data_IF_280048267596
#
_entry.id   IF_280048267596
#
_cell.length_a   1.000
_cell.length_b   1.000
_cell.length_c   1.000
_cell.angle_alpha   90.00
_cell.angle_beta   90.00
_cell.angle_gamma   90.00
#
_symmetry.space_group_name_H-M   'P 1'
#
loop_
_entity.id
_entity.type
_entity.pdbx_description
1 polymer ?
#
# COMPACT_ATOMS: atom_id res chain seq x y z
N UNK A 1 -0.04 2.00 7.01
CA UNK A 1 -0.66 1.39 7.82
C UNK A 1 -0.01 -0.31 8.03
N UNK A 2 0.70 -1.03 6.82
CA UNK A 2 1.74 -1.65 7.09
C UNK A 2 2.62 -1.68 7.96
N UNK A 3 3.32 -0.51 8.27
CA UNK A 3 4.31 -0.40 9.31
C UNK A 3 4.13 -0.09 10.55
N UNK A 4 2.83 0.25 10.66
CA UNK A 4 1.65 0.14 12.41
C UNK A 4 1.71 -1.67 12.69
N UNK A 5 1.08 -2.40 11.91
CA UNK A 5 0.93 -3.89 11.73
C UNK A 5 2.16 -4.40 12.06
N UNK A 6 3.34 -4.62 11.28
CA UNK A 6 4.46 -4.84 11.98
C UNK A 6 5.15 -4.72 13.20
N UNK A 7 4.78 -3.11 13.37
CA UNK A 7 5.69 -2.55 14.60
C UNK A 7 5.05 -2.94 15.99
N UNK A 8 3.73 -3.18 15.88
CA UNK A 8 2.69 -3.66 17.01
C UNK A 8 2.19 -4.92 17.05
N UNK A 9 3.08 -5.50 16.08
CA UNK A 9 2.00 -7.47 15.78
C UNK A 9 1.11 -7.70 15.48
N UNK A 10 0.19 -6.69 15.07
CA UNK A 10 -1.58 -6.84 14.50
C UNK A 10 -1.48 -7.30 12.75
N UNK A 11 -2.87 -8.32 12.73
CA UNK A 11 -2.64 -8.32 11.70
C UNK A 11 -3.35 -7.47 10.60
N UNK A 12 -2.51 -6.90 9.38
CA UNK A 12 -3.12 -5.96 8.58
C UNK A 12 -4.13 -5.85 7.94
N UNK A 13 -4.08 -7.16 7.33
CA UNK A 13 -5.29 -7.53 6.75
C UNK A 13 -6.48 -7.62 7.65
N UNK A 14 -6.86 -7.74 8.48
CA UNK A 14 -7.80 -7.68 9.45
C UNK A 14 -7.87 -6.35 9.50
N UNK A 15 -6.97 -5.66 10.06
CA UNK A 15 -7.19 -4.22 10.06
C UNK A 15 -8.28 -3.86 8.94
N UNK A 16 -7.54 -4.04 7.56
CA UNK A 16 -8.04 -3.59 6.47
C UNK A 16 -9.78 -4.30 6.64
N UNK A 17 -9.72 -5.48 6.29
CA UNK A 17 -11.15 -5.89 6.15
C UNK A 17 -11.84 -5.27 7.59
N UNK A 18 -11.92 -4.84 8.73
CA UNK A 18 -12.64 -3.94 9.43
C UNK A 18 -13.29 -2.26 9.47
N UNK A 19 -12.15 -2.38 8.46
CA UNK A 19 -11.77 -0.48 8.15
C UNK A 19 -13.14 -0.39 7.58
N UNK A 20 -13.67 1.15 7.95
CA UNK A 20 -15.04 1.55 7.35
C UNK A 20 -14.80 2.06 5.45
N UNK A 21 -14.08 1.16 4.84
CA UNK A 21 -13.58 1.09 3.68
C UNK A 21 -14.78 2.22 2.54
N UNK A 22 -16.02 2.55 3.00
CA UNK A 22 -16.95 3.18 2.46
C UNK A 22 -16.88 5.23 2.49
N UNK A 23 -15.75 5.18 3.59
CA UNK A 23 -15.34 6.70 3.75
C UNK A 23 -14.35 7.00 2.65
N UNK A 24 -13.46 5.86 2.64
CA UNK A 24 -12.35 6.52 1.53
C UNK A 24 -11.92 6.99 0.49
N UNK A 25 -11.91 8.21 0.17
CA UNK A 25 -11.52 8.97 -1.10
C UNK A 25 -10.15 8.20 -2.07
N UNK A 26 -9.29 7.89 -1.04
CA UNK A 26 -8.19 7.81 -2.15
C UNK A 26 -7.03 6.98 -1.24
N UNK A 27 -6.30 5.69 -1.61
CA UNK A 27 -5.15 5.47 -1.28
C UNK A 27 -3.78 6.00 -1.53
N UNK A 28 -2.77 6.05 -0.42
CA UNK A 28 -1.67 5.99 -0.71
C UNK A 28 -0.85 5.25 -0.37
N UNK A 29 0.13 4.71 -1.44
CA UNK A 29 1.21 3.35 -1.19
C UNK A 29 2.80 4.10 -0.88
N UNK A 30 2.95 3.56 0.18
CA UNK A 30 4.97 4.65 0.42
C UNK A 30 5.88 3.19 0.27
N UNK A 31 6.82 3.17 0.29
CA UNK A 31 7.77 2.52 0.65
C UNK A 31 8.18 2.43 2.23
N UNK A 32 8.71 1.86 2.63
CA UNK A 32 9.89 1.68 3.99
C UNK A 32 10.95 1.42 4.28
N UNK A 33 11.87 1.90 5.54
CA UNK A 33 13.01 0.96 5.48
C UNK A 33 12.38 0.04 6.56
N UNK A 34 13.50 -0.72 7.10
CA UNK A 34 14.06 -1.89 7.57
C UNK A 34 14.98 -1.28 8.73
N UNK A 35 14.59 -1.27 10.05
CA UNK A 35 15.18 -1.01 11.32
C UNK A 35 15.53 -1.79 12.21
N UNK A 36 16.11 -1.39 13.34
CA UNK A 36 15.85 -2.38 14.60
C UNK A 36 16.18 -1.34 15.98
N UNK A 37 15.33 -2.07 16.76
CA UNK A 37 15.01 -1.43 17.89
C UNK A 37 15.93 -1.58 19.43
N UNK A 38 15.61 -0.75 19.83
CA UNK A 38 16.82 -1.16 21.68
C UNK A 38 17.09 -2.38 21.85
N UNK A 39 15.84 -3.11 21.91
CA UNK A 39 16.28 -4.93 21.62
C UNK A 39 16.89 -5.62 20.66
N UNK A 40 16.99 -5.31 19.68
CA UNK A 40 16.90 -5.79 18.12
C UNK A 40 15.78 -6.91 18.00
N UNK A 41 14.94 -6.21 18.07
CA UNK A 41 13.71 -6.30 17.20
C UNK A 41 13.27 -5.68 15.79
N UNK A 42 12.83 -6.34 15.18
CA UNK A 42 12.30 -5.43 13.65
C UNK A 42 11.28 -4.35 13.64
N UNK A 43 11.67 -3.58 13.37
CA UNK A 43 11.25 -2.31 13.29
C UNK A 43 11.26 -1.44 12.05
N UNK A 44 10.35 -1.29 11.12
CA UNK A 44 9.91 -0.35 10.03
C UNK A 44 9.52 1.08 10.08
N UNK A 45 10.66 1.78 9.92
CA UNK A 45 10.21 3.00 9.30
C UNK A 45 9.08 3.66 7.99
N UNK A 46 8.06 4.49 8.69
CA UNK A 46 7.64 5.06 7.22
C UNK A 46 8.14 6.23 6.92
N UNK A 47 9.30 6.11 5.90
CA UNK A 47 9.99 6.75 5.52
C UNK A 47 9.76 7.80 3.90
N UNK A 48 8.65 6.88 3.26
CA UNK A 48 8.59 7.10 2.04
C UNK A 48 9.82 6.86 1.14
N UNK A 49 11.33 6.56 1.31
CA UNK A 49 12.04 6.61 0.88
C UNK A 49 12.66 5.50 0.30
N UNK A 50 11.41 4.39 -0.57
CA UNK A 50 11.64 3.49 -0.85
C UNK A 50 10.71 2.30 -2.15
N UNK A 51 10.98 1.68 -2.55
CA UNK A 51 10.01 0.72 -3.41
C UNK A 51 8.77 0.57 -2.36
N UNK A 52 7.75 0.50 -3.39
CA UNK A 52 6.36 -0.16 -2.11
C UNK A 52 6.71 -1.87 -2.05
N UNK A 53 6.53 -1.84 -0.88
CA UNK A 53 6.64 -3.62 -0.86
C UNK A 53 5.63 -4.91 -1.35
N UNK A 54 5.70 -5.58 -1.61
CA UNK A 54 5.19 -7.13 -2.23
C UNK A 54 3.83 -7.37 -0.88
N UNK A 55 4.28 -7.11 0.36
CA UNK A 55 3.03 -7.36 0.57
C UNK A 55 2.30 -6.18 1.15
N UNK A 56 2.89 -4.85 0.46
CA UNK A 56 1.49 -3.56 0.93
C UNK A 56 1.07 -3.50 -0.61
N UNK A 57 1.63 -4.10 -1.56
CA UNK A 57 0.91 -4.16 -3.00
C UNK A 57 -0.59 -5.14 -2.55
N UNK A 58 -0.18 -6.25 -1.60
CA UNK A 58 -1.32 -7.33 -1.61
C UNK A 58 -2.33 -7.06 -0.71
N UNK A 59 -2.15 -5.73 0.20
CA UNK A 59 -2.93 -5.52 0.83
C UNK A 59 -3.97 -4.54 0.18
N UNK A 60 -3.25 -3.47 -0.68
CA UNK A 60 -4.27 -2.62 -1.39
C UNK A 60 -4.97 -3.23 -2.82
N UNK A 61 -4.76 -4.78 -2.59
CA UNK A 61 -5.29 -5.51 -4.17
C UNK A 61 -5.92 -5.66 -3.42
N UNK A 62 -6.48 -5.85 -1.89
CA UNK A 62 -7.06 -6.53 -1.01
C UNK A 62 -8.23 -5.60 -0.65
N UNK A 63 -7.21 -4.02 -0.22
CA UNK A 63 -8.36 -2.62 -0.17
C UNK A 63 -9.12 -2.74 -1.06
N UNK A 64 -8.62 -2.72 -2.53
CA UNK A 64 -9.54 -2.42 -3.81
C UNK A 64 -10.43 -3.31 -4.05
N UNK A 65 -10.60 -4.74 -3.62
CA UNK A 65 -11.56 -5.65 -3.35
C UNK A 65 -13.21 -5.36 -2.94
N UNK A 66 -12.76 -4.76 -1.59
CA UNK A 66 -13.92 -3.85 -0.88
C UNK A 66 -14.15 -2.75 -1.66
N UNK A 67 -13.32 -2.06 -1.49
CA UNK A 67 -13.48 -0.61 -1.81
C UNK A 67 -14.36 0.07 -3.29
N UNK A 68 -14.01 -1.37 -4.55
CA UNK A 68 -13.62 -0.90 -5.76
C UNK A 68 -12.65 -0.12 -6.39
N UNK A 69 -12.44 0.25 -7.71
CA UNK A 69 -11.33 1.61 -7.89
C UNK A 69 -10.87 2.41 -7.39
N UNK A 70 -10.37 2.87 -6.60
CA UNK A 70 -9.85 4.30 -5.82
C UNK A 70 -8.85 5.28 -6.66
N UNK A 71 -9.11 6.60 -7.01
CA UNK A 71 -7.68 7.15 -6.79
C UNK A 71 -6.53 6.56 -6.23
N UNK A 72 -5.67 6.58 -6.27
CA UNK A 72 -4.46 6.10 -5.68
C UNK A 72 -2.77 6.78 -6.22
N UNK A 73 -2.11 7.02 -4.92
CA UNK A 73 -1.18 8.17 -5.06
C UNK A 73 0.29 6.51 -5.01
N UNK A 74 1.29 6.83 -5.79
CA UNK A 74 2.53 6.40 -5.07
C UNK A 74 3.04 7.65 -4.46
N UNK A 75 3.43 7.32 -2.72
CA UNK A 75 4.01 8.25 -2.38
C UNK A 75 5.11 8.24 -2.38
N UNK A 76 6.25 9.32 -2.48
CA UNK A 76 7.64 9.35 -2.36
C UNK A 76 8.04 10.96 -2.12
N UNK A 77 8.70 10.47 -0.62
CA UNK A 77 8.62 11.98 0.11
C UNK A 77 10.44 11.97 0.35
N UNK A 78 11.06 10.81 0.34
CA UNK A 78 12.40 11.21 0.54
C UNK A 78 12.66 10.27 -0.48
N UNK A 79 14.64 10.71 -0.93
CA UNK A 79 15.20 10.01 -1.74
C UNK A 79 15.12 9.43 -3.21
N UNK A 80 13.88 10.42 -3.62
CA UNK A 80 13.05 10.25 -4.87
C UNK A 80 13.77 9.67 -5.86
N UNK A 81 13.72 8.34 -6.43
CA UNK A 81 14.05 7.63 -7.42
C UNK A 81 14.17 8.33 -8.52
N UNK A 82 14.97 7.57 -9.90
CA UNK A 82 14.67 8.22 -11.31
C UNK A 82 13.37 7.95 -11.79
N UNK A 83 13.10 8.45 -13.10
CA UNK A 83 11.51 8.51 -13.49
C UNK A 83 10.95 7.33 -13.38
N UNK A 84 12.12 6.03 -14.62
CA UNK A 84 12.30 4.60 -14.49
C UNK A 84 11.04 4.09 -13.15
N UNK A 85 11.83 3.88 -12.28
CA UNK A 85 10.84 3.40 -11.15
C UNK A 85 9.92 4.31 -10.61
N UNK A 86 9.44 5.61 -10.76
CA UNK A 86 8.24 6.05 -10.23
C UNK A 86 7.54 5.67 -11.26
N UNK A 87 7.20 6.04 -12.98
CA UNK A 87 6.61 5.25 -13.76
C UNK A 87 6.32 3.69 -13.72
N UNK A 88 7.06 2.65 -13.00
CA UNK A 88 6.78 1.79 -13.35
C UNK A 88 5.82 1.37 -11.50
N UNK A 89 5.94 1.77 -10.78
CA UNK A 89 4.84 2.12 -9.69
C UNK A 89 3.87 2.07 -9.62
N UNK A 90 3.61 3.45 -11.00
CA UNK A 90 2.16 3.91 -11.13
C UNK A 90 1.75 3.44 -11.90
N UNK A 91 2.66 2.19 -12.97
CA UNK A 91 1.90 1.66 -13.50
C UNK A 91 1.49 0.59 -13.00
N UNK A 92 1.86 -0.02 -12.63
CA UNK A 92 1.30 -1.17 -11.19
C UNK A 92 0.43 -0.81 -10.61
N UNK A 93 0.49 0.29 -9.93
CA UNK A 93 -1.16 0.91 -9.10
C UNK A 93 -2.44 0.67 -10.43
N UNK A 94 -1.88 1.13 -11.56
CA UNK A 94 -3.06 1.07 -12.71
C UNK A 94 -3.41 -0.27 -12.98
N UNK A 95 -2.21 -0.64 -12.98
CA UNK A 95 -3.05 -2.59 -13.68
C UNK A 95 -3.88 -3.08 -12.85
N UNK A 96 -3.52 -3.33 -11.52
CA UNK A 96 -4.04 -3.40 -10.18
C UNK A 96 -5.65 -2.59 -10.16
N UNK A 97 -6.11 -1.21 -10.34
CA UNK A 97 -7.07 -0.72 -10.46
C UNK A 97 -7.56 -1.28 -11.89
N UNK A 98 -7.09 -1.74 -12.90
CA UNK A 98 -7.89 -2.10 -14.28
C UNK A 98 -8.03 -3.31 -13.87
N UNK A 99 -7.47 -3.90 -13.25
CA UNK A 99 -8.12 -5.78 -13.15
C UNK A 99 -9.28 -6.01 -11.72
N UNK A 100 -9.37 -4.45 -11.30
CA UNK A 100 -10.65 -4.38 -10.26
C UNK A 100 -11.63 -3.77 -11.18
N UNK A 101 -11.66 -3.08 -12.23
CA UNK A 101 -12.45 -2.73 -13.22
C UNK A 101 -13.77 -3.59 -13.82
N UNK A 102 -12.49 -4.52 -14.67
CA UNK A 102 -13.31 -5.59 -15.53
C UNK A 102 -13.83 -6.27 -14.79
N UNK A 103 -13.90 -6.45 -13.27
CA UNK A 103 -15.36 -7.62 -12.51
C UNK A 103 -16.28 -7.16 -12.35
N UNK A 104 -17.09 -5.80 -12.64
CA UNK A 104 -18.42 -5.41 -12.56
C UNK A 104 -19.41 -6.52 -13.68
N UNK A 105 -20.19 -6.77 -13.47
CA UNK A 105 -20.57 -8.07 -13.67
C UNK A 105 -22.12 -7.21 -14.24
N UNK A 106 -21.88 -7.34 -15.62
CA UNK A 106 -22.62 -6.85 -16.99
C UNK A 106 -24.23 -7.20 -16.16
N UNK A 107 -25.37 -6.23 -15.36
CA UNK A 107 -26.59 -6.49 -15.63
C UNK A 107 -27.39 -5.86 -16.90
#
# INVERSE_FOLDING_TARGET
MFVQAVNHGFDAGAYIDAFPVEHVGEIHLGGHAADSDDDGSALLIDDHGHEVADPVWALYARALARLGPRPTLIEWDNDVPGWEVLFAEAKRADAVIAGRRTNRVAI
#
